data_IF_279996055124
#
_entry.id   IF_279996055124
#
_cell.length_a   1.000
_cell.length_b   1.000
_cell.length_c   1.000
_cell.angle_alpha   90.00
_cell.angle_beta   90.00
_cell.angle_gamma   90.00
#
_symmetry.space_group_name_H-M   'P 1'
#
loop_
_entity.id
_entity.type
_entity.pdbx_description
1 polymer ?
#
# COMPACT_ATOMS: atom_id res chain seq x y z
N UNK A 1 19.02 1.70 24.17
CA UNK A 1 19.27 1.03 22.84
C UNK A 1 18.62 1.67 21.48
N UNK A 2 19.10 2.63 20.80
CA UNK A 2 18.48 3.03 19.31
C UNK A 2 17.58 2.59 18.42
N UNK A 3 16.45 2.43 18.72
CA UNK A 3 15.52 1.59 17.77
C UNK A 3 15.24 2.76 16.59
N UNK A 4 16.34 2.31 15.85
CA UNK A 4 16.64 3.05 14.56
C UNK A 4 15.75 2.47 13.23
N UNK A 5 15.77 1.09 13.08
CA UNK A 5 14.75 -0.01 12.44
C UNK A 5 13.29 0.67 12.02
N UNK A 6 12.70 0.99 13.14
CA UNK A 6 10.91 0.81 12.34
C UNK A 6 10.64 2.53 13.24
N UNK A 7 9.93 3.27 12.43
CA UNK A 7 9.28 4.17 12.52
C UNK A 7 7.76 3.99 12.74
N UNK A 8 6.72 4.33 13.85
CA UNK A 8 5.39 4.39 13.68
C UNK A 8 5.24 6.12 14.50
N UNK A 9 4.94 6.66 13.01
CA UNK A 9 3.98 7.89 13.28
C UNK A 9 2.88 7.78 12.84
N UNK A 10 2.15 8.23 13.69
CA UNK A 10 1.45 8.11 14.49
C UNK A 10 0.67 9.35 14.13
N UNK A 11 -0.52 9.69 13.68
CA UNK A 11 -1.57 10.94 13.00
C UNK A 11 -0.13 11.76 12.23
N UNK A 12 0.48 11.21 11.34
CA UNK A 12 1.10 11.80 10.10
C UNK A 12 0.45 12.89 9.46
N UNK A 13 -0.87 13.17 9.25
CA UNK A 13 -1.79 14.34 8.72
C UNK A 13 -1.60 15.52 9.62
N UNK A 14 -1.02 15.49 11.10
CA UNK A 14 -0.91 16.51 12.09
C UNK A 14 0.85 17.12 12.10
N UNK A 15 1.06 16.46 11.55
CA UNK A 15 2.91 16.87 11.36
C UNK A 15 3.10 17.66 10.21
N UNK A 16 3.68 18.79 10.76
CA UNK A 16 4.19 19.79 9.36
C UNK A 16 4.65 18.53 8.48
N UNK A 17 4.28 19.78 6.95
CA UNK A 17 4.84 19.07 5.66
C UNK A 17 6.45 18.84 5.91
N UNK A 18 7.24 19.81 6.47
CA UNK A 18 8.96 19.50 6.62
C UNK A 18 8.92 18.31 6.77
N UNK A 19 8.03 18.44 8.32
CA UNK A 19 8.51 16.55 9.22
C UNK A 19 8.51 15.54 7.67
N UNK A 20 6.70 15.76 7.38
CA UNK A 20 6.62 14.78 6.50
C UNK A 20 7.57 14.49 4.94
N UNK A 21 8.03 15.65 5.03
CA UNK A 21 8.99 15.11 3.93
C UNK A 21 10.15 14.50 4.39
N UNK A 22 10.71 14.96 5.21
CA UNK A 22 11.77 14.31 5.79
C UNK A 22 11.68 12.56 6.21
N UNK A 23 10.19 12.49 6.25
CA UNK A 23 9.99 10.90 6.87
C UNK A 23 9.93 10.49 5.51
N UNK A 24 9.82 11.00 4.57
CA UNK A 24 9.11 10.46 3.17
C UNK A 24 10.68 10.03 2.19
N UNK A 25 11.67 11.20 2.68
CA UNK A 25 12.76 10.96 2.15
C UNK A 25 13.64 10.13 3.07
N UNK A 26 13.82 9.59 4.41
CA UNK A 26 13.96 8.22 5.14
C UNK A 26 13.17 7.05 4.64
N UNK A 27 11.95 6.54 4.16
CA UNK A 27 11.87 5.92 3.50
C UNK A 27 12.10 5.48 1.95
N UNK A 28 12.62 6.16 1.60
CA UNK A 28 12.92 6.39 -0.04
C UNK A 28 14.51 5.92 -0.24
N UNK A 29 15.49 6.62 1.06
CA UNK A 29 17.05 6.94 0.21
C UNK A 29 17.59 5.95 1.66
N UNK A 30 16.38 6.11 2.73
CA UNK A 30 17.13 5.08 3.88
C UNK A 30 18.40 5.92 4.91
N UNK A 31 17.98 7.38 4.17
CA UNK A 31 18.62 8.62 5.18
C UNK A 31 18.16 9.15 5.61
N UNK A 32 18.81 10.37 7.03
CA UNK A 32 18.24 10.93 7.85
C UNK A 32 19.37 12.00 7.35
N UNK A 33 18.72 13.68 7.28
CA UNK A 33 19.48 14.37 7.59
C UNK A 33 19.36 15.22 8.20
N UNK A 34 20.28 15.21 9.47
CA UNK A 34 19.95 15.99 11.08
C UNK A 34 21.08 16.85 11.33
N UNK A 35 20.98 17.88 11.85
CA UNK A 35 22.46 18.76 12.06
C UNK A 35 22.76 18.98 11.18
N UNK A 36 22.96 19.02 9.72
CA UNK A 36 23.89 18.73 8.85
C UNK A 36 24.82 18.13 8.24
N UNK A 37 24.46 16.65 9.43
CA UNK A 37 25.24 15.55 9.09
C UNK A 37 23.84 14.07 8.12
N UNK A 38 24.29 13.14 7.14
CA UNK A 38 23.30 12.19 6.76
C UNK A 38 23.66 10.86 7.38
N UNK A 39 22.93 10.73 8.29
CA UNK A 39 22.49 9.63 8.55
C UNK A 39 22.66 8.35 7.87
N UNK A 40 22.61 7.16 7.90
CA UNK A 40 22.25 5.60 6.96
C UNK A 40 21.73 5.07 8.14
N UNK A 41 20.05 4.93 7.97
CA UNK A 41 19.29 4.12 8.68
C UNK A 41 19.51 2.63 8.17
N UNK A 42 19.78 1.57 9.39
CA UNK A 42 19.93 0.36 9.49
C UNK A 42 18.92 -0.05 8.84
N UNK A 43 18.94 -1.43 8.13
CA UNK A 43 18.30 -2.48 7.57
C UNK A 43 17.60 -3.26 8.56
N UNK A 44 16.54 -4.04 8.76
CA UNK A 44 15.14 -3.72 7.88
C UNK A 44 14.86 -2.53 8.40
N UNK A 45 14.68 -1.50 7.74
CA UNK A 45 13.69 -0.16 7.27
C UNK A 45 12.50 -0.42 7.54
N UNK A 46 11.63 0.54 8.56
CA UNK A 46 9.98 -0.18 8.11
C UNK A 46 9.37 1.36 8.50
N UNK A 47 8.95 2.22 8.02
CA UNK A 47 7.25 3.14 8.51
C UNK A 47 6.16 2.70 8.40
N UNK A 48 5.50 2.62 9.70
CA UNK A 48 3.75 2.42 9.90
C UNK A 48 3.58 4.05 9.94
N UNK A 49 2.62 4.92 8.64
CA UNK A 49 1.84 5.89 9.40
C UNK A 49 0.56 5.63 9.62
N UNK A 50 -0.36 6.45 10.56
CA UNK A 50 -1.41 6.31 10.49
C UNK A 50 -2.30 7.90 10.36
N UNK A 51 -3.24 7.59 10.01
CA UNK A 51 -4.00 9.40 9.53
C UNK A 51 -5.50 8.87 10.44
N UNK A 52 -5.88 9.89 10.69
CA UNK A 52 -7.22 9.92 11.13
C UNK A 52 -8.08 10.61 10.54
N UNK A 53 -8.80 10.28 9.56
CA UNK A 53 -10.22 11.01 8.72
C UNK A 53 -10.65 11.82 9.07
N UNK A 54 -11.11 11.46 10.31
CA UNK A 54 -13.00 12.42 11.30
C UNK A 54 -12.09 14.10 11.24
N UNK A 55 -10.70 13.76 11.61
CA UNK A 55 -10.14 15.32 12.25
C UNK A 55 -9.85 16.08 10.92
N UNK A 56 -10.33 17.10 10.72
CA UNK A 56 -10.05 18.35 9.35
C UNK A 56 -9.09 19.71 9.93
N UNK A 57 -9.35 20.17 11.23
CA UNK A 57 -9.33 20.86 11.93
C UNK A 57 -7.44 20.78 12.34
N UNK A 58 -6.84 21.51 12.15
CA UNK A 58 -4.88 21.64 12.15
C UNK A 58 -4.77 20.44 11.45
N UNK A 59 -5.23 20.14 10.37
CA UNK A 59 -3.89 18.88 9.42
C UNK A 59 -3.56 19.24 8.56
N UNK A 60 -3.11 18.40 7.92
CA UNK A 60 -1.87 18.73 6.33
C UNK A 60 -1.77 17.39 5.65
N UNK A 61 -3.08 17.37 5.09
CA UNK A 61 -3.04 16.06 4.30
C UNK A 61 -2.00 15.93 3.29
N UNK A 62 -1.82 14.12 3.17
CA UNK A 62 -0.64 14.12 2.43
C UNK A 62 -0.84 13.96 0.75
N UNK A 63 -0.16 14.75 0.07
CA UNK A 63 -0.68 14.81 -1.25
C UNK A 63 -0.51 13.69 -2.22
N UNK A 64 -1.47 13.20 -2.94
CA UNK A 64 -1.42 11.70 -3.51
C UNK A 64 0.35 11.39 -4.41
N UNK A 65 0.75 11.95 -4.56
CA UNK A 65 2.39 12.10 -4.53
C UNK A 65 3.15 11.38 -3.86
N UNK A 66 2.76 11.93 -2.51
CA UNK A 66 3.34 11.25 -1.04
C UNK A 66 2.52 10.12 -0.73
N UNK A 67 1.52 10.02 -0.84
CA UNK A 67 0.59 8.75 -0.48
C UNK A 67 0.95 7.65 -1.39
N UNK A 68 1.68 7.65 -2.53
CA UNK A 68 2.15 6.68 -3.66
C UNK A 68 3.15 6.27 -3.16
N UNK A 69 3.91 6.72 -2.33
CA UNK A 69 5.04 6.39 -1.71
C UNK A 69 5.07 4.63 -0.62
N UNK A 70 3.61 4.98 -0.06
CA UNK A 70 3.38 4.04 0.76
C UNK A 70 3.09 2.72 -0.05
N UNK A 71 3.68 1.78 0.38
CA UNK A 71 3.15 -0.07 -0.05
C UNK A 71 1.87 -0.16 -0.41
N UNK A 72 0.90 -0.12 0.76
CA UNK A 72 -0.04 -0.32 1.41
C UNK A 72 -0.78 1.05 1.87
N UNK A 73 -1.80 1.17 2.02
CA UNK A 73 -3.39 1.41 2.42
C UNK A 73 -3.79 0.39 3.06
N UNK A 74 -4.19 0.96 4.62
CA UNK A 74 -4.81 -0.44 4.98
C UNK A 74 -6.14 0.06 6.22
N UNK A 75 -7.26 -0.09 5.64
CA UNK A 75 -8.17 1.07 6.46
C UNK A 75 -8.43 -0.59 7.49
N UNK A 76 -8.92 0.20 8.92
CA UNK A 76 -9.22 -0.31 9.94
C UNK A 76 -10.38 0.53 10.31
N UNK A 77 -11.49 -0.33 10.23
CA UNK A 77 -13.08 -0.15 10.71
C UNK A 77 -12.87 -0.13 12.19
N UNK A 78 -14.43 0.02 12.63
CA UNK A 78 -14.87 -0.21 14.33
C UNK A 78 -14.57 -1.74 14.16
N UNK A 79 -14.05 -2.00 15.94
CA UNK A 79 -14.26 -3.49 16.00
C UNK A 79 -15.34 -4.03 16.21
N UNK A 80 -15.69 -5.49 16.10
CA UNK A 80 -16.85 -6.03 16.21
C UNK A 80 -17.49 -5.80 17.53
N UNK A 81 -19.05 -5.73 17.95
CA UNK A 81 -19.37 -5.88 19.45
C UNK A 81 -18.61 -6.98 20.49
N UNK A 82 -18.36 -8.47 19.95
CA UNK A 82 -17.57 -8.99 20.45
C UNK A 82 -15.93 -8.80 20.63
N UNK A 83 -15.50 -8.29 19.91
CA UNK A 83 -13.96 -7.74 20.28
C UNK A 83 -13.84 -6.93 20.96
N UNK A 84 -15.01 -4.93 20.73
CA UNK A 84 -15.20 -4.74 21.41
C UNK A 84 -15.18 -4.94 23.28
N UNK A 85 -16.19 -5.66 23.59
CA UNK A 85 -16.61 -6.42 24.47
C UNK A 85 -14.80 -6.79 25.43
N UNK A 86 -14.00 -7.66 24.43
CA UNK A 86 -12.68 -8.88 24.61
C UNK A 86 -11.93 -7.65 25.41
N UNK A 87 -12.06 -6.55 24.04
CA UNK A 87 -11.03 -5.04 24.38
C UNK A 87 -11.44 -4.30 26.17
N UNK A 88 -12.59 -4.14 26.33
CA UNK A 88 -13.29 -3.44 27.68
C UNK A 88 -12.70 -4.27 28.65
N UNK A 89 -12.95 -5.39 28.60
CA UNK A 89 -11.80 -7.14 29.58
C UNK A 89 -11.26 -7.18 29.96
N UNK A 90 -10.36 -6.71 29.09
CA UNK A 90 -9.00 -6.50 28.97
C UNK A 90 -8.33 -5.47 29.57
N UNK A 91 -8.42 -4.34 29.13
CA UNK A 91 -8.48 -3.52 29.68
C UNK A 91 -8.66 -3.03 31.50
N UNK A 92 -10.07 -3.58 31.95
CA UNK A 92 -10.36 -3.26 32.88
C UNK A 92 -9.79 -4.34 34.07
N UNK A 93 -9.36 -5.38 33.62
CA UNK A 93 -8.25 -6.23 34.60
C UNK A 93 -6.81 -6.00 34.31
N UNK A 94 -6.41 -5.00 33.81
CA UNK A 94 -4.87 -4.53 33.36
C UNK A 94 -4.30 -5.52 32.86
N UNK A 95 -4.85 -6.68 32.23
CA UNK A 95 -4.31 -7.67 31.53
C UNK A 95 -3.88 -7.36 29.95
N UNK A 96 -3.06 -5.48 29.66
CA UNK A 96 -2.06 -5.73 28.56
C UNK A 96 -0.97 -6.21 29.03
N UNK A 97 -0.69 -7.54 28.99
CA UNK A 97 0.38 -8.08 28.72
C UNK A 97 1.59 -7.74 27.75
N UNK A 98 2.81 -8.11 27.85
CA UNK A 98 3.78 -7.52 27.20
C UNK A 98 3.64 -8.20 25.79
N UNK A 99 4.17 -7.51 24.84
CA UNK A 99 4.19 -7.78 23.18
C UNK A 99 5.85 -8.69 23.05
N UNK A 100 6.00 -10.44 23.14
CA UNK A 100 6.76 -10.78 22.55
C UNK A 100 7.65 -10.35 21.50
N UNK A 101 8.89 -10.43 21.26
CA UNK A 101 9.53 -10.23 20.03
C UNK A 101 9.48 -11.77 19.49
N UNK A 102 8.56 -11.98 18.04
CA UNK A 102 8.62 -13.46 17.76
C UNK A 102 9.30 -13.85 15.95
N UNK A 103 9.83 -12.65 15.85
CA UNK A 103 10.60 -12.60 14.99
C UNK A 103 11.44 -11.66 15.27
N UNK A 104 13.32 -12.42 14.61
CA UNK A 104 14.26 -11.44 14.23
C UNK A 104 14.28 -10.29 13.21
N UNK A 105 15.46 -9.09 13.29
CA UNK A 105 15.60 -8.09 11.90
C UNK A 105 16.49 -9.44 10.66
N UNK A 106 17.45 -10.28 11.13
CA UNK A 106 18.00 -10.88 10.58
C UNK A 106 16.77 -12.06 9.56
N UNK A 107 15.79 -12.72 10.35
CA UNK A 107 15.09 -13.60 9.96
C UNK A 107 13.46 -12.63 8.59
N UNK A 108 13.54 -11.17 9.16
CA UNK A 108 12.95 -10.66 8.23
C UNK A 108 13.49 -9.90 6.73
N UNK A 109 14.81 -9.63 7.10
CA UNK A 109 16.04 -9.73 5.87
C UNK A 109 16.08 -10.91 5.19
N UNK A 110 16.01 -11.94 5.68
CA UNK A 110 16.19 -12.98 4.95
C UNK A 110 14.74 -13.10 4.23
N UNK A 111 13.47 -13.09 4.66
CA UNK A 111 12.30 -13.45 4.21
C UNK A 111 11.94 -12.10 3.01
N UNK A 112 12.74 -10.77 2.86
CA UNK A 112 12.49 -9.97 2.28
C UNK A 112 13.58 -10.61 0.73
N UNK A 113 14.54 -11.35 1.11
CA UNK A 113 15.62 -11.48 0.42
C UNK A 113 15.15 -13.04 -0.30
N UNK A 114 14.09 -13.79 0.03
CA UNK A 114 13.45 -14.86 -0.67
C UNK A 114 12.12 -14.11 -1.16
N UNK A 115 11.71 -13.38 -1.15
CA UNK A 115 10.59 -12.71 -1.52
C UNK A 115 11.11 -12.14 -3.01
N UNK A 116 12.00 -11.26 -2.83
CA UNK A 116 12.59 -10.73 -4.18
C UNK A 116 12.98 -11.94 -5.59
N UNK A 117 13.87 -13.02 -4.47
CA UNK A 117 14.40 -13.90 -5.50
C UNK A 117 12.99 -15.06 -6.16
N UNK A 118 11.51 -14.55 -5.61
CA UNK A 118 10.53 -15.59 -6.06
C UNK A 118 10.12 -15.04 -7.53
N UNK A 119 10.25 -16.46 -8.42
CA UNK A 119 9.56 -16.22 -9.87
C UNK A 119 8.46 -15.27 -10.31
N UNK A 120 8.33 -14.39 -11.15
CA UNK A 120 6.84 -14.11 -11.85
C UNK A 120 6.42 -14.31 -13.16
N UNK A 121 5.45 -15.23 -13.43
CA UNK A 121 5.35 -15.11 -14.53
C UNK A 121 5.09 -14.52 -15.78
N UNK A 122 5.29 -14.12 -16.72
CA UNK A 122 4.73 -12.82 -17.91
C UNK A 122 3.07 -12.62 -17.92
N UNK A 123 2.26 -14.04 -17.30
CA UNK A 123 0.95 -13.81 -17.20
C UNK A 123 0.21 -12.74 -16.15
N UNK A 124 1.27 -13.29 -15.15
CA UNK A 124 0.80 -12.30 -13.84
C UNK A 124 1.67 -11.23 -13.75
N UNK A 125 2.68 -10.97 -14.34
CA UNK A 125 3.39 -9.32 -14.19
C UNK A 125 2.31 -8.34 -15.09
N UNK A 126 1.93 -9.32 -16.41
CA UNK A 126 1.45 -8.46 -17.35
C UNK A 126 -0.14 -8.12 -17.69
N UNK A 127 -1.05 -9.13 -16.48
CA UNK A 127 -2.12 -8.67 -15.30
C UNK A 127 -2.00 -7.69 -14.54
N UNK A 128 -1.37 -7.51 -14.04
CA UNK A 128 -0.83 -6.64 -12.90
C UNK A 128 -0.61 -5.29 -13.32
N UNK A 129 0.48 -5.09 -14.52
CA UNK A 129 0.25 -4.36 -15.34
C UNK A 129 -1.00 -3.66 -16.33
N UNK A 130 -1.38 -4.36 -16.81
CA UNK A 130 -3.06 -3.99 -17.51
C UNK A 130 -3.97 -3.52 -16.26
N UNK A 131 -3.90 -3.80 -15.15
CA UNK A 131 -5.35 -3.67 -14.20
C UNK A 131 -4.69 -1.78 -13.93
N UNK A 132 -3.04 -1.82 -13.59
CA UNK A 132 -2.59 -0.23 -13.18
C UNK A 132 -2.74 0.67 -14.28
N UNK A 133 -2.86 -0.17 -15.67
CA UNK A 133 -2.86 1.02 -16.74
C UNK A 133 -4.51 1.63 -16.67
N UNK A 134 -5.39 0.47 -16.77
CA UNK A 134 -6.65 0.70 -16.80
C UNK A 134 -7.06 1.71 -15.62
N UNK A 135 -6.67 2.42 -14.85
CA UNK A 135 -6.65 2.96 -13.92
C UNK A 135 -6.59 4.29 -14.13
N UNK A 136 -5.61 4.22 -15.69
CA UNK A 136 -5.70 5.37 -16.42
C UNK A 136 -6.54 6.34 -17.54
N UNK A 137 -7.29 7.38 -16.58
CA UNK A 137 -7.68 8.13 -18.01
C UNK A 137 -7.27 8.29 -19.27
N UNK A 138 -8.17 9.03 -20.23
CA UNK A 138 -7.51 8.70 -21.71
C UNK A 138 -6.21 7.63 -22.18
N UNK A 139 -6.07 6.81 -21.51
CA UNK A 139 -5.45 5.42 -21.70
C UNK A 139 -6.00 4.51 -22.50
N UNK A 140 -5.56 3.71 -23.84
CA UNK A 140 -6.28 2.72 -24.60
C UNK A 140 -6.89 1.88 -23.57
N UNK A 141 -6.24 1.28 -22.77
CA UNK A 141 -6.92 0.31 -21.86
C UNK A 141 -7.88 0.91 -20.94
N UNK A 142 -8.19 2.37 -20.88
CA UNK A 142 -9.15 2.69 -20.10
C UNK A 142 -10.06 2.15 -20.19
N UNK A 143 -11.53 1.48 -19.42
CA UNK A 143 -12.60 0.96 -19.70
C UNK A 143 -13.60 2.96 -19.78
N UNK A 144 -14.65 2.70 -20.55
CA UNK A 144 -15.63 4.23 -20.46
C UNK A 144 -15.59 4.50 -19.30
N UNK A 145 -15.86 3.80 -18.13
CA UNK A 145 -15.89 4.00 -16.43
C UNK A 145 -14.78 5.07 -16.22
N UNK A 146 -13.73 4.68 -16.52
CA UNK A 146 -12.68 5.14 -15.61
C UNK A 146 -12.39 6.44 -16.63
N UNK A 147 -12.34 7.13 -17.86
CA UNK A 147 -12.98 7.64 -18.39
C UNK A 147 -13.74 9.09 -17.79
N UNK A 148 -14.53 8.44 -17.05
CA UNK A 148 -15.50 9.39 -17.02
C UNK A 148 -15.83 9.24 -15.32
N UNK A 149 -15.33 8.99 -14.66
CA UNK A 149 -15.55 8.86 -13.26
C UNK A 149 -14.17 8.84 -12.55
N UNK A 150 -12.69 9.05 -13.33
CA UNK A 150 -11.32 9.35 -12.59
C UNK A 150 -11.00 10.08 -12.72
N UNK A 151 -10.47 10.81 -12.23
CA UNK A 151 -9.23 12.31 -12.03
C UNK A 151 -7.70 11.72 -12.19
N UNK A 152 -7.50 10.54 -11.26
CA UNK A 152 -5.90 10.40 -11.14
C UNK A 152 -5.97 8.92 -10.55
N UNK A 153 -5.26 8.55 -11.82
CA UNK A 153 -4.68 6.98 -11.90
C UNK A 153 -3.71 6.43 -11.53
N UNK A 154 -3.29 5.18 -10.75
CA UNK A 154 -2.08 4.58 -10.49
C UNK A 154 -0.72 4.36 -11.26
N UNK A 155 0.62 4.84 -11.01
CA UNK A 155 1.61 5.18 -11.59
C UNK A 155 2.27 3.89 -11.57
N UNK A 156 3.70 3.79 -12.01
CA UNK A 156 4.15 2.61 -12.37
C UNK A 156 4.92 1.82 -10.73
N UNK A 157 4.42 2.78 -9.65
CA UNK A 157 4.82 1.87 -8.29
C UNK A 157 3.55 1.50 -7.90
N UNK A 158 2.00 1.46 -8.80
CA UNK A 158 0.97 0.54 -8.35
C UNK A 158 1.63 -1.01 -8.68
N UNK A 159 2.11 -0.93 -10.07
CA UNK A 159 2.84 -2.54 -10.55
C UNK A 159 3.79 -2.94 -9.44
N UNK A 160 4.70 -1.76 -8.77
CA UNK A 160 5.46 -2.59 -8.62
C UNK A 160 5.62 -3.02 -6.69
N UNK A 161 4.21 -2.07 -6.49
CA UNK A 161 3.41 -2.62 -5.06
C UNK A 161 2.69 -3.88 -5.36
N UNK A 162 2.01 -3.92 -6.25
CA UNK A 162 1.20 -5.76 -6.72
C UNK A 162 2.17 -6.51 -6.44
N UNK A 163 2.93 -6.27 -7.42
CA UNK A 163 3.75 -7.88 -7.69
C UNK A 163 4.57 -8.08 -6.49
N UNK A 164 5.50 -6.81 -5.92
CA UNK A 164 5.73 -7.22 -4.60
C UNK A 164 4.94 -7.94 -3.42
N UNK A 165 3.96 -7.78 -3.02
CA UNK A 165 3.20 -7.86 -2.17
C UNK A 165 2.34 -9.43 -2.52
N UNK A 166 2.32 -9.30 -3.75
CA UNK A 166 1.65 -11.02 -4.16
C UNK A 166 2.55 -11.85 -4.17
N UNK A 167 3.58 -11.76 -4.18
CA UNK A 167 4.72 -12.87 -3.72
C UNK A 167 4.79 -12.74 -2.25
N UNK A 168 5.48 -11.69 -1.25
CA UNK A 168 5.08 -12.13 0.08
C UNK A 168 3.27 -12.81 0.10
N UNK A 169 2.82 -12.40 -0.51
CA UNK A 169 1.54 -13.39 -0.04
C UNK A 169 1.40 -15.06 -0.45
N UNK A 170 1.82 -15.24 -2.04
CA UNK A 170 2.49 -16.26 -2.03
C UNK A 170 3.42 -16.88 -1.31
N UNK A 171 4.52 -16.61 -0.91
CA UNK A 171 5.32 -17.37 0.27
C UNK A 171 4.39 -17.76 1.52
N UNK A 172 3.60 -16.39 2.23
CA UNK A 172 3.34 -16.48 3.38
C UNK A 172 2.32 -17.85 2.94
N UNK A 173 1.63 -18.25 2.05
CA UNK A 173 0.32 -19.51 1.68
C UNK A 173 1.86 -20.63 1.59
N UNK A 174 3.01 -20.59 1.82
CA UNK A 174 3.74 -21.87 1.88
C UNK A 174 3.99 -21.83 0.06
N UNK A 175 3.77 -21.40 -1.07
CA UNK A 175 3.93 -21.61 -2.46
C UNK A 175 4.74 -20.88 -2.89
N UNK A 176 5.49 -20.97 -4.08
CA UNK A 176 6.97 -21.05 -4.50
C UNK A 176 6.58 -20.44 -6.01
N UNK A 177 5.51 -19.94 -6.46
CA UNK A 177 5.18 -18.93 -7.43
C UNK A 177 4.08 -17.90 -6.95
N UNK A 178 3.78 -17.23 -8.09
CA UNK A 178 2.62 -16.06 -7.67
C UNK A 178 1.83 -16.30 -8.37
N UNK A 179 0.76 -16.09 -8.14
CA UNK A 179 -0.57 -16.38 -9.13
C UNK A 179 -1.21 -15.19 -9.28
N UNK A 180 -2.48 -14.88 -10.59
CA UNK A 180 -3.19 -13.82 -10.64
C UNK A 180 -4.22 -13.41 -9.64
N UNK A 181 -4.70 -14.65 -8.64
CA UNK A 181 -5.69 -14.49 -7.25
C UNK A 181 -4.68 -13.77 -6.48
N UNK A 182 -3.29 -13.45 -6.38
CA UNK A 182 -2.33 -13.05 -5.33
C UNK A 182 -2.57 -11.67 -5.47
N UNK A 183 -2.04 -11.34 -7.06
CA UNK A 183 -2.95 -9.65 -7.15
C UNK A 183 -3.54 -9.46 -7.02
N UNK A 184 -4.82 -10.28 -7.61
CA UNK A 184 -6.58 -9.65 -7.35
C UNK A 184 -6.55 -9.65 -5.26
N UNK A 185 -6.06 -10.26 -5.10
CA UNK A 185 -5.97 -9.99 -3.32
C UNK A 185 -5.59 -8.92 -2.51
N UNK A 186 -4.43 -8.33 -3.43
CA UNK A 186 -3.82 -7.26 -3.17
C UNK A 186 -4.22 -5.79 -3.77
N UNK A 187 -5.14 -6.10 -4.70
CA UNK A 187 -5.60 -4.87 -5.50
C UNK A 187 -6.36 -3.49 -4.63
N UNK A 188 -6.99 -4.00 -3.65
CA UNK A 188 -7.78 -2.77 -2.95
C UNK A 188 -6.46 -1.75 -1.98
N UNK A 189 -5.58 -3.04 -1.02
CA UNK A 189 -4.65 -2.39 -0.38
C UNK A 189 -3.51 -1.80 -1.20
N UNK A 190 -3.36 -1.91 -2.14
CA UNK A 190 -1.76 -1.76 -3.06
C UNK A 190 -2.19 -0.22 -3.67
N UNK A 191 -3.65 -0.26 -4.51
CA UNK A 191 -3.87 0.88 -4.96
C UNK A 191 -5.16 1.99 -5.23
N UNK A 192 -5.79 1.95 -3.89
CA UNK A 192 -6.88 2.31 -3.09
C UNK A 192 -6.31 3.98 -2.96
N UNK A 193 -5.20 4.17 -2.50
CA UNK A 193 -4.59 5.43 -2.50
C UNK A 193 -4.12 5.88 -3.48
N UNK A 194 -4.05 5.21 -4.38
CA UNK A 194 -2.83 5.57 -5.87
C UNK A 194 -4.44 5.77 -6.89
N UNK A 195 -5.00 6.00 -6.71
CA UNK A 195 -6.77 6.33 -7.62
C UNK A 195 -7.77 7.14 -6.73
N UNK A 196 -7.67 8.38 -7.49
CA UNK A 196 -9.28 8.49 -6.95
C UNK A 196 -10.28 9.19 -7.83
N UNK A 197 -11.54 9.75 -7.65
CA UNK A 197 -12.44 9.91 -8.69
C UNK A 197 -12.41 11.26 -8.78
N UNK A 198 -12.92 11.62 -10.01
CA UNK A 198 -13.30 13.22 -10.56
C UNK A 198 -14.48 13.65 -9.80
N UNK A 199 -14.58 14.84 -10.01
CA UNK A 199 -16.36 15.19 -9.50
C UNK A 199 -17.48 14.47 -10.03
N UNK A 200 -17.14 14.16 -11.41
CA UNK A 200 -18.77 13.28 -12.15
C UNK A 200 -18.77 11.99 -11.04
N UNK A 201 -17.50 11.26 -10.84
CA UNK A 201 -17.21 10.03 -9.79
C UNK A 201 -17.51 10.30 -8.99
N UNK A 202 -17.24 10.89 -7.94
CA UNK A 202 -17.88 11.68 -6.54
C UNK A 202 -19.45 11.92 -6.23
N UNK A 203 -19.89 12.78 -7.75
CA UNK A 203 -21.33 12.73 -7.62
C UNK A 203 -22.42 11.80 -7.94
N UNK A 204 -21.75 10.67 -8.58
CA UNK A 204 -22.09 8.69 -8.53
C UNK A 204 -22.07 8.04 -7.81
N UNK A 205 -21.47 8.63 -6.48
CA UNK A 205 -21.33 8.14 -4.92
C UNK A 205 -20.06 7.02 -5.53
N UNK A 206 -18.59 7.16 -6.47
CA UNK A 206 -17.91 6.27 -6.46
C UNK A 206 -16.92 6.65 -5.54
N UNK A 207 -15.95 5.96 -4.48
CA UNK A 207 -14.83 6.05 -4.30
C UNK A 207 -13.89 5.39 -4.86
N UNK A 208 -12.77 5.29 -4.58
CA UNK A 208 -11.84 4.27 -4.80
C UNK A 208 -11.63 2.83 -4.97
N UNK A 209 -12.27 2.24 -3.70
CA UNK A 209 -12.80 0.96 -3.55
C UNK A 209 -13.64 0.60 -4.81
N UNK A 210 -14.75 1.11 -4.90
CA UNK A 210 -15.72 0.59 -6.05
C UNK A 210 -14.86 1.01 -7.10
N UNK A 211 -14.14 1.78 -7.61
CA UNK A 211 -13.46 2.16 -8.76
C UNK A 211 -12.63 0.74 -8.82
N UNK A 212 -11.59 0.57 -8.14
CA UNK A 212 -10.97 -0.80 -8.29
C UNK A 212 -11.92 -2.22 -8.14
N UNK A 213 -12.76 -2.33 -7.42
CA UNK A 213 -14.16 -3.61 -8.03
C UNK A 213 -14.33 -3.50 -9.19
N UNK A 214 -14.94 -2.17 -9.70
CA UNK A 214 -15.22 -2.53 -11.06
C UNK A 214 -14.30 -2.53 -12.00
N UNK A 215 -12.92 -1.73 -12.25
CA UNK A 215 -11.95 -2.41 -12.91
C UNK A 215 -11.44 -3.93 -12.57
N UNK A 216 -11.52 -4.70 -11.37
CA UNK A 216 -11.22 -6.47 -11.30
C UNK A 216 -12.27 -6.89 -12.20
N UNK A 217 -13.09 -6.64 -12.28
CA UNK A 217 -14.49 -7.02 -13.34
C UNK A 217 -14.49 -6.55 -14.43
N UNK A 218 -13.86 -5.44 -15.30
CA UNK A 218 -13.64 -4.76 -15.94
C UNK A 218 -11.98 -5.76 -16.86
N UNK A 219 -10.97 -5.99 -15.99
CA UNK A 219 -10.19 -6.37 -16.45
C UNK A 219 -9.46 -8.43 -16.05
N UNK A 220 -10.30 -9.20 -17.57
CA UNK A 220 -10.46 -10.50 -17.04
C UNK A 220 -8.53 -11.53 -16.82
N UNK A 221 -9.22 -12.06 -16.09
CA UNK A 221 -7.79 -12.89 -15.53
C UNK A 221 -7.35 -14.14 -16.43
N UNK A 222 -8.45 -14.05 -17.09
CA UNK A 222 -8.07 -15.51 -18.27
C UNK A 222 -7.51 -14.93 -19.67
N UNK A 223 -7.22 -13.52 -19.78
CA UNK A 223 -6.63 -12.98 -20.65
C UNK A 223 -5.38 -13.01 -20.95
N UNK A 224 -4.69 -13.44 -22.04
CA UNK A 224 -3.25 -13.43 -22.43
C UNK A 224 -2.69 -12.31 -22.49
N UNK A 225 -1.94 -12.08 -22.06
CA UNK A 225 -0.81 -10.89 -21.62
C UNK A 225 0.57 -11.21 -21.76
N UNK A 226 0.72 -10.60 -22.70
CA UNK A 226 2.65 -10.57 -23.25
C UNK A 226 3.12 -9.31 -23.35
N UNK A 227 4.46 -9.38 -23.17
CA UNK A 227 5.67 -8.01 -23.67
C UNK A 227 5.06 -7.32 -24.12
N UNK A 228 4.42 -6.04 -23.73
CA UNK A 228 4.11 -5.04 -24.33
C UNK A 228 5.68 -4.36 -26.04
N UNK A 229 5.11 -4.24 -26.94
CA UNK A 229 6.38 -4.39 -27.85
C UNK A 229 6.90 -2.86 -27.15
N UNK A 230 8.73 -2.94 -27.83
CA UNK A 230 9.07 -2.04 -27.47
C UNK A 230 9.17 -1.01 -28.53
N UNK A 231 8.65 0.17 -28.42
CA UNK A 231 8.77 1.23 -29.72
C UNK A 231 10.14 1.93 -29.75
#
# INVERSE_FOLDING_TARGET
MCIRDRILADEINRTPPKTQAAMLEAMQERIISAGGKTHKLPAPFFVLATQNPLEQEGTYPLPEAQLDRFLLYIKVGYPTAAEEWDIARKVSAGALGGIESIISAEEIMEAQGLTRRMPVCDQVLGYAHALVRATRPGMQEAPDFVNESVGWGAGPRGVLSLISCAKARALLKGRYHTSVEDVQSIVLPALRHRIAPNYAGMAAGLDSEKLLEMLLEAVPADQTFSEPATV
#
